data_IF_363448172975
#
_entry.id   IF_363448172975
#
_cell.length_a   1.000
_cell.length_b   1.000
_cell.length_c   1.000
_cell.angle_alpha   90.00
_cell.angle_beta   90.00
_cell.angle_gamma   90.00
#
_symmetry.space_group_name_H-M   'P 1'
#
loop_
_entity.id
_entity.type
_entity.pdbx_description
1 polymer ?
#
# COMPACT_ATOMS: atom_id res chain seq x y z
N UNK A 1 34.98 -9.82 -8.39
CA UNK A 1 33.85 -9.30 -7.40
C UNK A 1 33.81 -8.09 -7.09
N UNK A 2 32.63 -7.58 -8.20
CA UNK A 2 32.82 -6.02 -7.59
C UNK A 2 32.07 -5.84 -6.49
N UNK A 3 32.24 -4.72 -5.83
CA UNK A 3 31.87 -4.39 -4.61
C UNK A 3 30.49 -3.43 -5.01
N UNK A 4 29.35 -3.55 -5.11
CA UNK A 4 29.05 -3.20 -5.28
C UNK A 4 28.42 -1.82 -3.43
N UNK A 5 28.87 -0.64 -3.22
CA UNK A 5 28.78 -0.01 -2.55
C UNK A 5 27.83 -0.04 -1.54
N UNK A 6 27.86 -0.44 -0.42
CA UNK A 6 26.09 -0.49 0.76
C UNK A 6 26.01 0.86 0.01
N UNK A 7 26.67 2.08 0.59
CA UNK A 7 26.05 2.74 0.28
C UNK A 7 24.61 3.43 -1.54
N UNK A 8 24.80 2.44 -2.22
CA UNK A 8 24.21 2.06 -3.13
C UNK A 8 22.79 1.24 -3.19
N UNK A 9 23.06 0.42 -2.40
CA UNK A 9 22.26 -0.50 -1.75
C UNK A 9 21.36 0.03 -0.29
N UNK A 10 21.95 1.06 0.14
CA UNK A 10 21.19 2.12 1.09
C UNK A 10 20.53 2.84 0.39
N UNK A 11 20.86 3.52 -0.72
CA UNK A 11 19.94 4.48 -1.27
C UNK A 11 18.59 3.70 -1.87
N UNK A 12 18.98 2.42 -2.71
CA UNK A 12 17.82 1.12 -3.16
C UNK A 12 16.72 1.29 -1.84
N UNK A 13 17.13 0.70 -1.01
CA UNK A 13 16.38 0.60 -0.04
C UNK A 13 15.52 1.62 0.62
N UNK A 14 15.93 3.05 0.49
CA UNK A 14 15.34 4.27 1.16
C UNK A 14 14.23 3.88 -0.14
N UNK A 15 14.45 4.39 -1.41
CA UNK A 15 13.65 4.55 -2.82
C UNK A 15 12.38 3.42 -2.49
N UNK A 16 12.51 2.37 -1.87
CA UNK A 16 11.90 1.29 -2.32
C UNK A 16 10.89 1.38 -1.14
N UNK A 17 11.21 2.21 0.25
CA UNK A 17 10.24 2.56 1.38
C UNK A 17 9.92 3.45 0.60
N UNK A 18 10.22 4.41 0.28
CA UNK A 18 9.23 5.88 -0.21
C UNK A 18 8.31 5.49 -0.97
N UNK A 19 8.47 4.58 -1.89
CA UNK A 19 7.64 4.15 -3.38
C UNK A 19 6.56 3.94 -2.38
N UNK A 20 6.95 2.24 -1.64
CA UNK A 20 6.07 2.38 -0.74
C UNK A 20 4.89 2.95 0.41
N UNK A 21 5.45 3.87 0.67
CA UNK A 21 4.48 4.99 1.04
C UNK A 21 3.91 5.77 0.65
N UNK A 22 4.42 5.89 -1.00
CA UNK A 22 3.52 6.58 -1.68
C UNK A 22 2.40 5.75 -2.07
N UNK A 23 2.50 4.91 -2.54
CA UNK A 23 1.41 3.78 -2.56
C UNK A 23 0.18 3.76 -1.96
N UNK A 24 0.88 3.21 0.00
CA UNK A 24 0.06 3.38 1.14
C UNK A 24 -0.87 4.88 0.97
N UNK A 25 0.04 5.91 0.86
CA UNK A 25 -0.66 7.16 0.58
C UNK A 25 -2.04 7.70 -0.84
N UNK A 26 -1.86 6.97 -1.63
CA UNK A 26 -2.62 6.85 -2.34
C UNK A 26 -3.53 5.75 -2.42
N UNK A 27 -3.51 4.79 -1.68
CA UNK A 27 -4.46 3.90 -1.27
C UNK A 27 -5.65 4.27 -0.03
N UNK A 28 -5.25 5.07 0.83
CA UNK A 28 -5.99 5.83 2.21
C UNK A 28 -6.29 7.07 1.48
N UNK A 29 -5.74 7.87 0.06
CA UNK A 29 -6.84 9.00 -0.30
C UNK A 29 -7.93 8.06 -1.22
N UNK A 30 -7.75 6.71 -1.89
CA UNK A 30 -8.80 5.99 -2.75
C UNK A 30 -9.84 5.60 -1.20
N UNK A 31 -9.60 4.80 -0.48
CA UNK A 31 -9.88 4.48 0.79
C UNK A 31 -11.72 5.89 1.32
N UNK A 32 -10.86 6.95 1.40
CA UNK A 32 -11.22 8.24 2.24
C UNK A 32 -12.52 8.15 1.19
N UNK A 33 -12.10 8.53 -0.24
CA UNK A 33 -12.98 8.97 -0.68
C UNK A 33 -14.18 7.93 -1.27
N UNK A 34 -13.69 6.61 -1.04
CA UNK A 34 -14.92 5.17 -1.10
C UNK A 34 -16.13 5.63 0.21
N UNK A 35 -15.41 5.53 1.61
CA UNK A 35 -16.34 5.65 2.55
C UNK A 35 -17.36 6.92 2.15
N UNK A 36 -16.35 8.29 1.61
CA UNK A 36 -17.63 9.66 1.54
C UNK A 36 -18.64 8.71 0.71
N UNK A 37 -18.21 8.26 -0.34
CA UNK A 37 -19.75 7.76 -1.33
C UNK A 37 -20.53 6.85 -0.75
N UNK A 38 -20.04 5.78 0.27
CA UNK A 38 -20.78 4.94 0.94
C UNK A 38 -21.82 5.67 2.02
N UNK A 39 -21.54 6.95 2.29
CA UNK A 39 -21.80 8.11 3.59
C UNK A 39 -22.91 8.52 2.71
N UNK A 40 -22.47 9.01 1.50
CA UNK A 40 -23.03 9.98 0.85
C UNK A 40 -24.01 9.43 -0.08
N UNK A 41 -24.08 8.01 -0.16
CA UNK A 41 -24.91 7.49 -1.19
C UNK A 41 -26.38 6.81 -0.07
N UNK A 42 -25.65 6.92 1.31
CA UNK A 42 -26.65 6.12 2.37
C UNK A 42 -27.69 7.88 2.77
N UNK A 43 -27.02 8.54 2.31
CA UNK A 43 -27.34 10.05 3.15
C UNK A 43 -28.82 10.60 1.64
N UNK A 44 -28.31 9.99 0.28
CA UNK A 44 -29.15 11.15 -0.68
C UNK A 44 -29.55 9.61 -1.52
N UNK A 45 -29.38 8.63 -1.45
CA UNK A 45 -29.79 7.08 -2.30
C UNK A 45 -30.44 6.40 -1.42
N UNK A 46 -30.96 6.45 -0.57
CA UNK A 46 -30.97 5.74 0.82
C UNK A 46 -30.12 4.06 0.63
N UNK A 47 -29.47 4.32 0.23
CA UNK A 47 -28.18 3.20 0.24
C UNK A 47 -27.97 2.23 -0.81
N UNK A 48 -28.92 2.68 -1.56
CA UNK A 48 -28.83 1.63 -2.81
C UNK A 48 -27.74 1.19 -3.39
N UNK A 49 -26.69 1.73 -3.53
CA UNK A 49 -25.46 1.55 -4.10
C UNK A 49 -24.66 1.19 -2.93
N UNK A 50 -24.52 1.30 -1.57
CA UNK A 50 -23.71 0.79 -0.84
C UNK A 50 -22.94 -0.44 -1.17
N UNK A 51 -23.87 -1.41 -1.31
CA UNK A 51 -23.49 -2.73 -1.81
C UNK A 51 -22.32 -3.19 -2.58
N UNK A 52 -22.41 -2.31 -3.44
CA UNK A 52 -21.70 -2.70 -4.67
C UNK A 52 -19.94 -1.64 -4.53
N UNK A 53 -20.21 -0.47 -3.73
CA UNK A 53 -19.55 0.08 -3.09
C UNK A 53 -18.42 -0.42 -2.68
N UNK A 54 -19.37 -1.00 -1.51
CA UNK A 54 -18.77 -2.27 -0.37
C UNK A 54 -17.71 -3.29 -0.84
N UNK A 55 -18.20 -3.83 -1.50
CA UNK A 55 -17.78 -4.62 -2.66
C UNK A 55 -16.49 -4.70 -3.18
N UNK A 56 -16.75 -2.97 -3.66
CA UNK A 56 -15.52 -2.26 -4.60
C UNK A 56 -14.27 -1.89 -3.40
N UNK A 57 -14.45 -2.06 -2.31
CA UNK A 57 -13.63 -1.66 -1.21
C UNK A 57 -13.03 -3.24 -0.83
N UNK A 58 -13.62 -3.85 -0.83
CA UNK A 58 -13.45 -5.44 -0.26
C UNK A 58 -12.29 -5.47 -1.53
N UNK A 59 -12.62 -5.09 -2.55
CA UNK A 59 -11.90 -6.26 -3.10
C UNK A 59 -10.16 -4.97 -3.84
N UNK A 60 -10.85 -3.60 -3.32
CA UNK A 60 -9.25 -2.95 -3.32
C UNK A 60 -8.33 -3.04 -2.14
N UNK A 61 -8.87 -3.53 -0.87
CA UNK A 61 -8.29 -4.12 0.07
C UNK A 61 -7.40 -5.33 0.13
N UNK A 62 -8.18 -6.26 -0.87
CA UNK A 62 -7.56 -7.61 -0.56
C UNK A 62 -5.98 -7.30 -1.86
N UNK A 63 -6.72 -6.47 -3.01
CA UNK A 63 -5.65 -6.22 -3.86
C UNK A 63 -4.70 -5.80 -3.39
N UNK A 64 -4.56 -4.60 -2.54
CA UNK A 64 -3.79 -3.27 -2.03
C UNK A 64 -2.73 -4.41 -0.95
N UNK A 65 -3.50 -5.32 0.06
CA UNK A 65 -3.09 -6.06 1.55
C UNK A 65 -1.85 -7.04 0.68
N UNK A 66 -2.41 -7.75 -1.03
CA UNK A 66 -1.19 -8.70 -0.92
C UNK A 66 -0.03 -7.80 -1.79
N UNK A 67 -0.14 -6.23 -2.65
CA UNK A 67 1.09 -5.67 -2.36
C UNK A 67 2.10 -5.50 -1.50
N UNK A 68 1.28 -4.80 -0.23
CA UNK A 68 1.69 -4.45 0.99
C UNK A 68 2.96 -5.80 1.47
N UNK A 69 1.87 -7.14 1.88
CA UNK A 69 2.68 -8.04 2.20
C UNK A 69 3.86 -8.35 1.34
N UNK A 70 3.77 -8.44 0.03
CA UNK A 70 4.80 -8.67 -1.27
C UNK A 70 6.05 -7.65 -0.55
N UNK A 71 5.31 -6.45 -0.89
CA UNK A 71 6.56 -5.39 -0.48
C UNK A 71 7.36 -5.31 0.27
N UNK A 72 6.59 -5.97 2.00
CA UNK A 72 7.29 -5.55 2.72
C UNK A 72 8.31 -7.10 3.28
N UNK A 73 7.73 -8.23 2.55
CA UNK A 73 8.60 -9.29 2.32
C UNK A 73 10.21 -9.13 1.60
N UNK A 74 10.01 -8.23 0.50
CA UNK A 74 11.22 -7.79 -0.06
C UNK A 74 11.97 -7.05 0.45
N UNK A 75 11.51 -5.65 0.88
CA UNK A 75 12.06 -4.90 1.73
C UNK A 75 13.13 -5.02 2.86
N UNK A 76 11.91 -6.15 4.26
CA UNK A 76 12.26 -7.24 5.11
C UNK A 76 13.73 -7.86 4.72
N UNK A 77 14.04 -8.46 3.53
CA UNK A 77 14.90 -9.75 3.35
C UNK A 77 15.90 -8.20 2.57
N UNK A 78 16.31 -6.96 2.03
CA UNK A 78 16.85 -6.26 1.09
C UNK A 78 17.56 -5.74 3.19
N UNK A 79 16.59 -5.18 3.65
CA UNK A 79 17.52 -4.77 5.28
C UNK A 79 17.99 -6.03 6.08
N UNK A 80 17.58 -7.05 6.05
CA UNK A 80 18.56 -8.18 6.66
C UNK A 80 19.76 -8.36 6.16
N UNK A 81 19.61 -8.74 3.86
CA UNK A 81 20.80 -8.80 3.82
C UNK A 81 21.95 -7.59 4.13
N UNK A 82 21.56 -6.64 4.98
CA UNK A 82 22.36 -5.03 4.88
C UNK A 82 22.96 -5.51 6.43
N UNK A 83 22.70 -5.83 6.94
CA UNK A 83 22.48 -6.22 8.61
C UNK A 83 21.88 -5.40 9.55
N UNK A 84 20.35 -4.87 9.04
CA UNK A 84 19.68 -4.38 9.95
C UNK A 84 19.15 -5.46 10.09
N UNK A 85 18.37 -5.21 11.19
CA UNK A 85 17.12 -5.86 12.35
C UNK A 85 15.44 -5.40 11.34
N UNK A 86 14.72 -6.19 11.41
CA UNK A 86 13.34 -6.17 10.71
C UNK A 86 12.33 -6.60 12.15
#
# INVERSE_FOLDING_TARGET
MTSKSKAGTCQQVAQEALFQLDCCREFSDWMLVLMTAIRDDQKHSDGKNVPGLSNLGVYLAETHLGDVEQSFELLSDNLSNLGGEV
#
